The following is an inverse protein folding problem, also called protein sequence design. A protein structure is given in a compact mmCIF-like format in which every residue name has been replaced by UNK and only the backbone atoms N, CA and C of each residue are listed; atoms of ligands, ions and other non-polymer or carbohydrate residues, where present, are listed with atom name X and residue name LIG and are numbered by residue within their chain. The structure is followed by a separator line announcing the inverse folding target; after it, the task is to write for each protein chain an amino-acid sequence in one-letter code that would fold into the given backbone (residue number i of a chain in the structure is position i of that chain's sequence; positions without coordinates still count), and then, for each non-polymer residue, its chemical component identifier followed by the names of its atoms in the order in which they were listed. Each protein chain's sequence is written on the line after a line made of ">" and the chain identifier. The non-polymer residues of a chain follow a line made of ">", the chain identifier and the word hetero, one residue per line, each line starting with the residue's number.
data_IF_081302814627
#
_entry.id   IF_081302814627
#
_cell.length_a   1.000
_cell.length_b   1.000
_cell.length_c   1.000
_cell.angle_alpha   90.00
_cell.angle_beta   90.00
_cell.angle_gamma   90.00
#
_symmetry.space_group_name_H-M   'P 1'
#
loop_
_entity.id
_entity.type
_entity.pdbx_description
1 polymer ?
#
# COMPACT_ATOMS: atom_id res chain seq x y z
N UNK A 1 3.21 20.76 -12.95
CA UNK A 1 3.27 18.86 -13.18
C UNK A 1 2.89 18.17 -11.78
N UNK A 2 1.40 17.40 -12.41
CA UNK A 2 0.33 16.94 -11.27
C UNK A 2 0.41 16.22 -10.45
N UNK A 3 1.04 16.11 -9.49
CA UNK A 3 1.81 15.25 -8.30
C UNK A 3 0.40 14.37 -7.32
N UNK A 4 -0.52 14.64 -8.01
CA UNK A 4 -2.10 13.75 -7.91
C UNK A 4 -2.11 12.41 -8.50
N UNK A 5 -1.58 11.99 -9.36
CA UNK A 5 -1.62 10.58 -10.13
C UNK A 5 -0.47 9.52 -9.65
N UNK A 6 0.35 9.54 -9.34
CA UNK A 6 1.24 8.87 -8.38
C UNK A 6 1.82 9.06 -7.08
N UNK A 7 1.65 10.00 -6.42
CA UNK A 7 1.64 9.63 -5.13
C UNK A 7 0.85 9.09 -4.27
N UNK A 8 -0.12 8.98 -4.22
CA UNK A 8 -1.21 8.21 -3.34
C UNK A 8 -0.82 6.61 -3.31
N UNK A 9 -0.97 6.53 -4.68
CA UNK A 9 -0.26 5.09 -4.99
C UNK A 9 0.99 4.28 -4.99
N UNK A 10 1.87 5.41 -4.69
CA UNK A 10 2.82 4.67 -4.29
C UNK A 10 3.14 4.78 -2.76
N UNK A 11 2.63 5.76 -2.32
CA UNK A 11 2.67 5.94 -0.83
C UNK A 11 2.18 4.27 -0.01
N UNK A 12 0.83 3.90 -0.58
CA UNK A 12 0.82 2.77 0.10
C UNK A 12 1.50 1.47 0.13
N UNK A 13 2.33 1.62 -1.35
CA UNK A 13 3.28 0.54 -1.48
C UNK A 13 4.16 0.93 -0.54
N UNK A 14 4.96 1.90 -0.48
CA UNK A 14 6.24 2.26 0.36
C UNK A 14 5.94 2.38 1.36
N UNK A 15 4.91 2.57 2.65
CA UNK A 15 4.09 2.08 3.48
C UNK A 15 4.56 0.68 3.78
N UNK A 16 3.49 -0.40 2.98
CA UNK A 16 3.37 -1.73 3.29
C UNK A 16 5.01 -2.09 2.84
N UNK A 17 5.94 -1.79 1.98
CA UNK A 17 7.51 -2.24 1.94
C UNK A 17 8.02 -1.74 3.22
N UNK A 18 7.96 -0.63 3.59
CA UNK A 18 8.14 -0.30 5.26
C UNK A 18 7.73 -0.62 6.72
N UNK A 19 6.34 -1.83 6.73
CA UNK A 19 5.61 -2.26 7.89
C UNK A 19 5.12 -1.31 8.70
N UNK A 20 4.96 0.05 7.54
CA UNK A 20 4.46 1.56 8.50
C UNK A 20 2.63 1.23 8.33
N UNK A 21 2.30 0.56 9.51
CA UNK A 21 0.86 -0.13 9.71
C UNK A 21 0.32 1.35 9.74
N UNK A 22 0.08 2.70 10.80
CA UNK A 22 0.09 3.76 10.61
C UNK A 22 -0.04 4.78 9.37
N UNK A 23 0.69 4.76 8.49
CA UNK A 23 0.50 5.25 7.11
C UNK A 23 -0.44 4.45 6.23
N UNK A 24 0.06 2.90 6.78
CA UNK A 24 -1.27 2.45 5.61
C UNK A 24 -2.53 2.67 6.01
N UNK A 25 -2.70 2.73 7.09
CA UNK A 25 -4.31 2.60 7.57
C UNK A 25 -4.85 4.29 7.12
N UNK A 26 -3.92 5.63 7.35
CA UNK A 26 -4.29 6.43 6.95
C UNK A 26 -4.48 6.55 5.52
N UNK A 27 -3.61 5.98 4.29
CA UNK A 27 -4.11 5.75 3.33
C UNK A 27 -5.11 5.36 2.96
N UNK A 28 -5.78 3.89 3.21
CA UNK A 28 -6.75 3.53 3.27
C UNK A 28 -7.73 4.16 3.28
N UNK A 29 -7.90 4.92 4.33
CA UNK A 29 -8.96 5.99 4.74
C UNK A 29 -8.88 7.16 3.76
N UNK A 30 -7.74 7.24 3.29
CA UNK A 30 -7.76 8.19 2.10
C UNK A 30 -8.14 7.37 0.98
N UNK A 31 -9.05 6.62 0.92
CA UNK A 31 -9.13 5.58 -0.36
C UNK A 31 -8.30 4.90 -1.26
N UNK A 32 -7.45 5.14 -0.78
CA UNK A 32 -6.03 4.17 -1.29
C UNK A 32 -6.54 2.59 -1.42
N UNK A 33 -6.26 2.28 -2.59
CA UNK A 33 -6.44 0.96 -2.99
C UNK A 33 -5.39 -0.14 -2.77
N UNK A 34 -5.39 -1.20 -1.89
CA UNK A 34 -4.09 -1.83 -1.29
C UNK A 34 -3.80 -3.27 -2.75
N UNK A 35 -5.03 -3.01 -3.49
CA UNK A 35 -4.74 -3.94 -4.56
C UNK A 35 -4.39 -3.93 -5.68
N UNK A 36 -4.18 -2.25 -5.85
CA UNK A 36 -3.77 -1.81 -6.97
C UNK A 36 -2.12 -1.64 -7.54
N UNK A 37 -1.91 -2.68 -8.76
CA UNK A 37 -0.79 -2.76 -8.95
C UNK A 37 -0.02 -1.15 -9.44
N UNK A 38 1.33 -1.43 -8.55
CA UNK A 38 2.20 -0.61 -8.67
C UNK A 38 2.61 -0.33 -10.34
N UNK A 39 4.07 0.19 -10.73
CA UNK A 39 4.30 0.42 -11.95
C UNK A 39 5.56 -1.10 -11.99
N UNK A 40 5.64 -1.62 -11.04
CA UNK A 40 6.35 -2.85 -11.19
C UNK A 40 5.37 -4.20 -11.43
N UNK A 41 4.09 -3.76 -11.11
CA UNK A 41 2.85 -4.96 -11.41
C UNK A 41 2.55 -5.56 -9.87
N UNK A 42 3.31 -4.98 -9.24
CA UNK A 42 3.36 -5.52 -8.02
C UNK A 42 2.04 -4.25 -6.39
N UNK A 43 1.12 -5.03 -6.34
CA UNK A 43 0.12 -4.69 -5.07
C UNK A 43 0.74 -4.18 -3.46
N UNK A 44 0.14 -3.35 -3.26
CA UNK A 44 0.85 -3.04 -1.55
C UNK A 44 0.71 -4.14 -0.88
N UNK A 45 -0.40 -5.37 -1.31
CA UNK A 45 -0.25 -6.47 -0.24
C UNK A 45 1.15 -7.54 -0.73
N UNK A 46 1.82 -7.15 -1.78
CA UNK A 46 2.19 -8.10 -2.30
C UNK A 46 3.61 -7.31 -2.02
N UNK A 47 4.32 -6.29 -2.10
CA UNK A 47 4.97 -5.90 -1.49
C UNK A 47 5.35 -5.84 0.32
N UNK A 48 4.20 -5.98 1.04
CA UNK A 48 4.33 -6.23 2.56
C UNK A 48 4.72 -7.19 2.84
N UNK A 49 3.97 -8.43 1.96
CA UNK A 49 4.25 -9.85 2.07
C UNK A 49 6.05 -10.36 1.51
N UNK A 50 6.42 -9.48 0.74
CA UNK A 50 8.13 -9.04 0.13
C UNK A 50 8.51 -8.63 1.22
N UNK A 51 8.68 -7.95 1.73
CA UNK A 51 9.33 -7.33 3.17
C UNK A 51 9.18 -8.21 4.25
N UNK A 52 8.15 -9.32 4.68
CA UNK A 52 8.23 -9.90 5.81
C UNK A 52 7.09 -9.51 6.60
N UNK A 53 6.14 -8.72 6.25
CA UNK A 53 5.12 -7.83 7.28
C UNK A 53 3.70 -8.28 6.87
N UNK A 54 3.57 -9.99 6.86
CA UNK A 54 2.15 -10.89 6.72
C UNK A 54 1.33 -9.78 7.21
N UNK A 55 1.48 -9.62 8.47
CA UNK A 55 0.46 -9.11 9.91
C UNK A 55 -0.51 -7.86 9.04
N UNK A 56 0.45 -6.61 8.27
CA UNK A 56 -0.09 -5.80 7.33
C UNK A 56 -0.25 -6.07 6.14
N UNK A 57 0.18 -6.98 5.41
CA UNK A 57 -0.68 -7.62 4.16
C UNK A 57 -1.72 -7.87 4.54
N UNK A 58 -2.31 -9.15 5.56
CA UNK A 58 -3.69 -9.34 5.69
C UNK A 58 -4.21 -8.09 6.03
N UNK A 59 -3.95 -7.06 7.23
CA UNK A 59 -4.98 -6.07 7.32
C UNK A 59 -5.35 -5.33 5.87
N UNK A 60 -4.55 -5.41 5.27
CA UNK A 60 -4.58 -4.71 3.93
C UNK A 60 -5.35 -5.61 2.79
N UNK A 61 -5.41 -6.80 2.79
CA UNK A 61 -6.31 -7.53 2.28
C UNK A 61 -7.81 -7.67 2.74
N UNK A 62 -7.96 -7.82 4.23
CA UNK A 62 -9.17 -7.45 4.23
C UNK A 62 -10.05 -5.84 4.61
N UNK A 63 -8.73 -4.71 4.34
CA UNK A 63 -9.50 -3.08 3.65
C UNK A 63 -10.41 -3.77 2.55
N UNK A 64 -11.29 -3.25 2.55
CA UNK A 64 -12.86 -3.21 1.46
C UNK A 64 -12.53 -1.91 0.49
#
# INVERSE_FOLDING_TARGET
>A
MNGADGGGRTALVRAARRGDVGMARLLLAAGADPRRPDRQGASAIDHARQAGHEALARHLEQAR
#
